data_IF_261406091026
#
_entry.id   IF_261406091026
#
_cell.length_a   1.000
_cell.length_b   1.000
_cell.length_c   1.000
_cell.angle_alpha   90.00
_cell.angle_beta   90.00
_cell.angle_gamma   90.00
#
_symmetry.space_group_name_H-M   'P 1'
#
loop_
_entity.id
_entity.type
_entity.pdbx_description
1 polymer ?
#
# COMPACT_ATOMS: atom_id res chain seq x y z
N UNK A 1 21.52 -23.98 3.90
CA UNK A 1 19.87 -23.32 4.16
C UNK A 1 19.72 -21.69 3.82
N UNK A 2 21.22 -21.26 3.99
CA UNK A 2 20.94 -19.94 3.66
C UNK A 2 21.21 -19.33 2.13
N UNK A 3 21.85 -19.70 1.28
CA UNK A 3 21.85 -19.51 -0.18
C UNK A 3 20.27 -19.65 -0.86
N UNK A 4 19.17 -20.40 -0.46
CA UNK A 4 17.77 -20.77 -1.56
C UNK A 4 17.53 -19.70 -1.31
N UNK A 5 17.20 -18.96 0.07
CA UNK A 5 16.31 -17.97 0.57
C UNK A 5 17.09 -16.55 0.11
N UNK A 6 18.35 -16.20 -0.11
CA UNK A 6 18.68 -15.57 -0.85
C UNK A 6 18.41 -15.10 -2.55
N UNK A 7 18.59 -16.50 -2.57
CA UNK A 7 18.10 -16.72 -4.26
C UNK A 7 16.36 -16.13 -4.73
N UNK A 8 15.24 -16.69 -3.69
CA UNK A 8 14.21 -16.17 -3.99
C UNK A 8 14.09 -15.01 -3.58
N UNK A 9 14.56 -14.40 -2.83
CA UNK A 9 14.77 -12.82 -2.30
C UNK A 9 14.91 -11.91 -4.05
N UNK A 10 16.22 -12.26 -4.21
CA UNK A 10 16.41 -12.27 -5.39
C UNK A 10 16.08 -12.53 -6.73
N UNK A 11 14.70 -13.26 -7.01
CA UNK A 11 13.97 -13.62 -7.67
C UNK A 11 12.75 -12.66 -7.87
N UNK A 12 12.13 -12.40 -6.50
CA UNK A 12 11.19 -11.70 -5.75
C UNK A 12 11.40 -10.25 -6.49
N UNK A 13 12.55 -9.65 -5.80
CA UNK A 13 12.92 -8.36 -6.37
C UNK A 13 13.01 -7.96 -7.63
N UNK A 14 14.04 -8.80 -8.84
CA UNK A 14 14.63 -9.11 -10.19
C UNK A 14 13.43 -9.01 -10.70
N UNK A 15 12.18 -10.01 -10.95
CA UNK A 15 11.62 -10.52 -11.66
C UNK A 15 10.42 -9.51 -11.15
N UNK A 16 9.55 -9.55 -9.62
CA UNK A 16 8.60 -8.93 -9.50
C UNK A 16 8.74 -7.34 -9.61
N UNK A 17 10.02 -6.92 -8.65
CA UNK A 17 9.79 -5.35 -8.73
C UNK A 17 10.45 -4.80 -9.99
N UNK A 18 11.54 -5.46 -10.37
CA UNK A 18 12.46 -4.67 -11.50
C UNK A 18 11.73 -4.80 -12.87
N UNK A 19 10.80 -6.07 -13.29
CA UNK A 19 10.68 -6.49 -14.22
C UNK A 19 9.36 -6.19 -14.10
N UNK A 20 8.06 -7.31 -13.77
CA UNK A 20 6.49 -6.96 -13.73
C UNK A 20 6.11 -5.97 -13.83
N UNK A 21 6.19 -5.50 -12.50
CA UNK A 21 5.71 -4.52 -12.11
C UNK A 21 7.16 -3.24 -11.66
N UNK A 22 7.74 -3.02 -12.66
CA UNK A 22 8.52 -1.95 -12.60
C UNK A 22 7.67 -0.89 -12.60
N UNK A 23 8.11 0.58 -11.52
CA UNK A 23 7.51 1.24 -10.25
C UNK A 23 7.58 2.52 -11.52
N UNK A 24 9.17 2.62 -12.20
CA UNK A 24 8.81 4.09 -13.50
C UNK A 24 7.92 4.06 -14.39
N UNK A 25 7.76 2.56 -14.93
CA UNK A 25 7.29 2.43 -16.25
C UNK A 25 5.54 2.50 -15.63
N UNK A 26 5.39 1.73 -14.73
CA UNK A 26 3.54 1.86 -14.33
C UNK A 26 3.43 3.13 -14.10
N UNK A 27 4.32 4.29 -13.14
CA UNK A 27 3.77 5.31 -12.45
C UNK A 27 3.37 6.22 -14.21
N UNK A 28 4.20 6.15 -14.58
CA UNK A 28 4.08 6.88 -16.03
C UNK A 28 3.08 6.17 -16.79
N UNK A 29 2.76 5.44 -17.03
CA UNK A 29 1.49 4.58 -17.03
C UNK A 29 0.24 5.15 -16.56
N UNK A 30 0.24 5.24 -15.41
CA UNK A 30 -0.59 5.45 -14.48
C UNK A 30 -1.17 7.21 -14.61
N UNK A 31 -0.05 8.17 -14.36
CA UNK A 31 0.29 9.17 -14.93
C UNK A 31 -0.61 9.86 -16.18
N UNK A 32 -0.31 9.07 -16.95
CA UNK A 32 -0.69 9.63 -18.85
C UNK A 32 -2.28 8.84 -18.72
N UNK A 33 -2.81 7.53 -18.08
CA UNK A 33 -4.01 7.19 -18.32
C UNK A 33 -4.82 8.10 -17.33
N UNK A 34 -4.50 8.39 -16.00
CA UNK A 34 -5.29 9.24 -15.31
C UNK A 34 -5.72 10.66 -15.78
N UNK A 35 -4.39 11.11 -16.70
CA UNK A 35 -4.69 12.75 -17.29
C UNK A 35 -5.77 12.14 -18.38
N UNK A 36 -5.50 11.45 -19.17
CA UNK A 36 -6.42 10.64 -20.13
C UNK A 36 -8.03 10.74 -19.98
N UNK A 37 -8.02 9.61 -19.09
CA UNK A 37 -9.72 9.58 -18.17
C UNK A 37 -10.44 10.92 -17.83
N UNK A 38 -9.16 11.06 -16.72
CA UNK A 38 -9.90 12.38 -15.89
C UNK A 38 -10.43 13.70 -16.43
N UNK A 39 -9.53 14.02 -17.89
CA UNK A 39 -9.52 14.93 -18.68
C UNK A 39 -10.86 14.68 -19.79
N UNK A 40 -11.08 13.72 -19.99
CA UNK A 40 -12.44 13.53 -21.22
C UNK A 40 -13.62 13.75 -20.19
N UNK A 41 -13.75 13.22 -18.64
CA UNK A 41 -14.81 13.61 -17.83
C UNK A 41 -14.85 15.39 -17.66
N UNK A 42 -13.84 16.17 -17.40
CA UNK A 42 -13.99 17.60 -17.57
C UNK A 42 -14.00 17.89 -18.71
N UNK A 43 -13.80 17.67 -20.14
CA UNK A 43 -14.00 18.10 -21.37
C UNK A 43 -15.75 18.10 -21.28
N UNK A 44 -16.04 16.91 -20.75
CA UNK A 44 -17.36 16.47 -21.26
C UNK A 44 -18.87 17.32 -19.99
N UNK A 45 -18.03 17.74 -18.91
CA UNK A 45 -18.53 18.72 -17.95
C UNK A 45 -18.73 19.76 -18.16
N UNK A 46 -17.22 20.42 -18.97
CA UNK A 46 -17.52 21.89 -19.37
C UNK A 46 -17.99 22.41 -20.47
N UNK A 47 -18.34 20.88 -21.44
CA UNK A 47 -19.32 21.17 -22.81
C UNK A 47 -21.18 21.23 -22.83
N UNK A 48 -20.84 19.85 -21.59
CA UNK A 48 -22.30 19.41 -21.18
C UNK A 48 -23.24 19.79 -20.23
N UNK A 49 -22.54 19.91 -19.19
CA UNK A 49 -22.91 21.31 -17.74
C UNK A 49 -23.65 19.59 -16.87
N UNK A 50 -23.38 18.82 -17.35
CA UNK A 50 -23.98 16.97 -16.87
C UNK A 50 -23.14 16.75 -15.46
N UNK A 51 -23.22 17.38 -14.65
CA UNK A 51 -22.57 16.74 -13.24
C UNK A 51 -23.09 15.76 -12.75
N UNK A 52 -24.48 15.24 -12.72
CA UNK A 52 -25.09 14.35 -12.29
C UNK A 52 -24.66 13.13 -11.81
N UNK A 53 -23.83 12.62 -13.07
CA UNK A 53 -23.35 11.53 -13.29
C UNK A 53 -21.55 11.29 -12.31
N UNK A 54 -21.15 12.30 -11.61
CA UNK A 54 -19.76 12.44 -10.92
C UNK A 54 -20.72 12.45 -9.12
N UNK A 55 -20.91 11.04 -9.02
CA UNK A 55 -20.63 10.55 -7.45
C UNK A 55 -19.61 10.72 -6.48
N UNK A 56 -19.76 11.57 -5.68
CA UNK A 56 -18.77 12.09 -4.72
C UNK A 56 -18.37 10.40 -3.94
N UNK A 57 -19.46 10.18 -3.85
CA UNK A 57 -18.84 8.68 -2.95
C UNK A 57 -17.79 7.69 -3.57
N UNK A 58 -17.90 7.56 -4.94
CA UNK A 58 -17.12 6.44 -6.15
C UNK A 58 -15.27 7.11 -6.11
N UNK A 59 -14.95 8.81 -5.91
CA UNK A 59 -13.86 8.96 -5.68
C UNK A 59 -13.35 9.33 -3.86
N UNK A 60 -14.06 9.16 -3.03
CA UNK A 60 -14.07 9.25 -1.52
C UNK A 60 -13.16 7.57 -1.58
N UNK A 61 -13.80 6.53 -2.10
CA UNK A 61 -13.80 5.56 -2.21
C UNK A 61 -11.93 5.12 -2.80
N UNK A 62 -11.78 5.92 -4.20
CA UNK A 62 -10.42 5.80 -4.65
C UNK A 62 -9.39 6.94 -3.78
N UNK A 63 -9.37 7.72 -3.26
CA UNK A 63 -9.06 8.29 -2.18
C UNK A 63 -8.62 7.57 -1.04
N UNK A 64 -9.28 6.91 -0.43
CA UNK A 64 -8.30 5.83 0.67
C UNK A 64 -7.91 4.91 0.02
N UNK A 65 -7.88 4.60 -1.13
CA UNK A 65 -7.17 3.21 -2.02
C UNK A 65 -5.45 4.44 -2.04
N UNK A 66 -5.59 5.40 -2.89
CA UNK A 66 -4.51 5.99 -3.13
C UNK A 66 -3.45 6.79 -1.68
N UNK A 67 -4.44 6.39 -0.64
CA UNK A 67 -3.89 6.88 0.51
C UNK A 67 -2.88 5.63 1.03
N UNK A 68 -3.66 4.80 1.02
CA UNK A 68 -3.06 3.56 1.86
C UNK A 68 -1.83 3.28 0.94
N UNK A 69 -2.07 2.96 -0.62
CA UNK A 69 -0.64 2.84 -1.27
C UNK A 69 0.53 3.98 -1.36
N UNK A 70 -0.01 5.16 -0.77
CA UNK A 70 0.67 6.36 -0.46
C UNK A 70 1.78 5.53 0.63
N UNK A 71 0.90 5.17 1.97
CA UNK A 71 1.70 4.75 2.98
C UNK A 71 2.45 3.62 2.87
N UNK A 72 2.08 2.49 1.44
CA UNK A 72 2.81 1.58 1.65
C UNK A 72 4.01 1.86 0.77
N UNK A 73 4.17 3.15 -0.06
CA UNK A 73 5.27 3.75 -0.60
C UNK A 73 6.68 4.03 0.68
N UNK A 74 5.86 5.42 1.36
CA UNK A 74 6.27 5.65 2.27
C UNK A 74 7.18 4.56 2.87
N UNK A 75 6.27 3.68 3.87
CA UNK A 75 7.02 3.22 4.78
C UNK A 75 8.32 1.65 4.14
N UNK A 76 7.41 1.39 3.17
CA UNK A 76 8.38 0.30 2.71
C UNK A 76 9.15 0.47 1.36
N UNK A 77 8.76 1.24 0.64
CA UNK A 77 9.62 1.76 -0.28
C UNK A 77 10.86 3.10 0.24
N UNK A 78 10.53 3.73 1.06
CA UNK A 78 11.48 4.59 1.06
C UNK A 78 11.89 4.58 2.75
N UNK A 79 11.62 3.54 3.81
CA UNK A 79 12.06 3.81 4.82
C UNK A 79 11.46 4.50 5.77
N UNK A 80 10.44 5.38 5.36
CA UNK A 80 10.30 6.84 5.89
C UNK A 80 9.06 5.63 7.10
N UNK A 81 9.07 6.48 8.58
CA UNK A 81 8.27 5.81 9.52
C UNK A 81 8.39 7.05 10.38
N UNK A 82 6.66 7.02 10.81
CA UNK A 82 6.25 8.78 11.57
C UNK A 82 6.88 8.62 13.07
N UNK A 83 6.69 9.79 13.33
CA UNK A 83 7.10 10.05 14.83
C UNK A 83 6.21 9.39 15.75
N UNK A 84 6.68 8.79 17.30
CA UNK A 84 5.19 8.03 17.70
C UNK A 84 4.36 8.47 18.04
N UNK A 85 3.89 9.64 17.73
CA UNK A 85 2.53 10.62 18.17
C UNK A 85 1.95 10.09 16.25
N UNK A 86 2.53 10.27 15.08
CA UNK A 86 1.64 10.00 13.99
C UNK A 86 1.43 8.46 13.53
N UNK A 87 2.45 7.64 14.48
CA UNK A 87 2.18 6.01 14.39
C UNK A 87 1.02 5.69 15.77
N UNK A 88 1.16 6.24 16.84
CA UNK A 88 -0.04 6.38 17.63
C UNK A 88 -1.84 6.33 16.60
N UNK A 89 -1.71 7.30 16.03
CA UNK A 89 -2.82 8.54 15.24
C UNK A 89 -3.08 7.31 13.76
N UNK A 90 -2.41 6.58 13.11
CA UNK A 90 -2.22 5.68 12.05
C UNK A 90 -3.02 4.72 13.00
N UNK A 91 -2.09 3.87 13.85
CA UNK A 91 -2.87 2.58 14.90
C UNK A 91 -4.29 3.00 15.19
N UNK A 92 -4.60 4.09 15.51
CA UNK A 92 -6.12 4.28 16.43
C UNK A 92 -7.20 4.58 14.60
N UNK A 93 -6.36 5.07 13.74
CA UNK A 93 -7.18 4.78 12.20
C UNK A 93 -7.68 3.94 11.34
N UNK A 94 -6.38 2.78 12.51
CA UNK A 94 -7.06 1.44 11.83
C UNK A 94 -7.55 0.36 12.01
N UNK A 95 -7.72 0.54 13.49
CA UNK A 95 -8.33 -0.04 14.26
C UNK A 95 -10.04 0.70 13.47
N UNK A 96 -10.07 1.75 13.73
CA UNK A 96 -11.67 2.19 13.31
C UNK A 96 -11.91 1.77 11.96
N UNK A 97 -10.93 1.75 10.95
CA UNK A 97 -10.99 1.06 9.71
C UNK A 97 -11.40 -0.14 9.96
N UNK A 98 -10.43 -1.10 10.49
CA UNK A 98 -11.08 -2.08 10.79
C UNK A 98 -12.38 -3.10 11.15
N UNK A 99 -12.87 -1.46 12.13
CA UNK A 99 -14.58 -1.56 12.84
C UNK A 99 -15.02 -1.16 11.50
N UNK A 100 -14.84 -0.70 10.64
CA UNK A 100 -16.29 0.14 9.48
C UNK A 100 -16.24 -1.46 8.64
N UNK A 101 -14.48 -2.17 8.54
CA UNK A 101 -14.43 -3.30 7.66
C UNK A 101 -15.07 -4.40 8.28
N UNK A 102 -15.89 -4.29 9.30
CA UNK A 102 -16.46 -5.69 10.00
C UNK A 102 -17.78 -5.34 10.03
N UNK A 103 -18.24 -3.93 10.54
CA UNK A 103 -19.27 -3.67 11.17
C UNK A 103 -20.35 -2.48 10.38
N UNK A 104 -19.86 -1.83 9.63
CA UNK A 104 -20.50 -1.23 8.14
C UNK A 104 -21.12 -1.89 7.13
N UNK A 105 -22.32 -1.99 7.33
CA UNK A 105 -22.97 -2.46 6.26
C UNK A 105 -22.62 -1.86 4.84
N UNK A 106 -22.43 -0.51 4.69
CA UNK A 106 -22.23 0.07 3.20
C UNK A 106 -20.66 -0.39 2.80
N UNK A 107 -19.68 -0.53 3.85
CA UNK A 107 -18.24 -0.24 3.39
C UNK A 107 -17.35 -2.00 3.51
N UNK A 108 -18.41 -2.65 4.36
CA UNK A 108 -17.66 -4.47 4.91
C UNK A 108 -18.46 -5.24 3.86
N UNK A 109 -17.73 -6.03 3.38
CA UNK A 109 -18.19 -6.96 2.40
C UNK A 109 -18.17 -8.24 2.51
N UNK A 110 -18.17 -8.34 4.59
CA UNK A 110 -19.03 -9.13 5.14
C UNK A 110 -20.60 -9.21 4.87
N UNK A 111 -21.10 -7.90 4.72
CA UNK A 111 -22.69 -7.71 4.41
C UNK A 111 -22.59 -8.05 3.03
N UNK A 112 -22.02 -8.21 1.63
CA UNK A 112 -22.02 -8.22 0.36
C UNK A 112 -22.39 -9.38 0.36
N UNK A 113 -23.13 -9.82 -1.45
CA UNK A 113 -23.25 -11.27 -1.41
C UNK A 113 -22.35 -11.64 -2.22
N UNK A 114 -20.86 -12.14 -1.58
CA UNK A 114 -20.05 -12.79 -1.94
C UNK A 114 -20.18 -14.00 -1.11
N UNK A 115 -19.00 -15.68 -1.75
CA UNK A 115 -19.13 -16.27 -0.93
C UNK A 115 -18.93 -16.51 0.39
N UNK A 116 -19.48 -17.07 1.44
CA UNK A 116 -19.12 -17.19 3.01
C UNK A 116 -17.95 -17.27 3.18
N UNK A 117 -17.41 -18.40 2.02
CA UNK A 117 -15.73 -18.65 2.21
C UNK A 117 -14.59 -17.57 2.16
N UNK A 118 -15.30 -16.59 1.56
CA UNK A 118 -14.38 -15.22 1.43
C UNK A 118 -15.00 -14.51 2.84
N UNK A 119 -15.96 -14.25 3.10
CA UNK A 119 -16.09 -13.46 4.21
C UNK A 119 -15.62 -13.98 5.29
N UNK A 120 -15.45 -15.76 5.73
CA UNK A 120 -14.43 -16.29 6.27
C UNK A 120 -13.44 -15.69 6.48
N UNK A 121 -12.93 -15.38 5.44
CA UNK A 121 -11.16 -15.02 5.22
C UNK A 121 -11.29 -13.47 5.39
N UNK A 122 -12.35 -12.77 5.06
CA UNK A 122 -12.26 -11.00 5.71
C UNK A 122 -11.95 -11.30 6.62
N UNK A 123 -12.79 -12.03 7.66
CA UNK A 123 -13.00 -11.98 9.70
C UNK A 123 -11.52 -12.07 9.54
N UNK A 124 -10.96 -13.12 9.07
CA UNK A 124 -9.72 -14.24 9.50
C UNK A 124 -8.51 -13.37 9.43
N UNK A 125 -8.73 -12.14 8.03
CA UNK A 125 -7.51 -11.50 8.38
C UNK A 125 -7.94 -10.37 9.26
N UNK A 126 -8.63 -9.61 9.73
CA UNK A 126 -8.96 -8.78 10.70
C UNK A 126 -8.63 -9.30 11.56
N UNK A 127 -8.68 -10.45 12.11
CA UNK A 127 -8.34 -11.06 13.37
C UNK A 127 -7.23 -11.40 13.80
N UNK A 128 -6.28 -11.60 12.57
CA UNK A 128 -4.86 -12.46 12.72
C UNK A 128 -4.27 -11.11 13.44
N UNK A 129 -4.07 -10.10 13.03
CA UNK A 129 -3.24 -8.90 13.51
C UNK A 129 -3.33 -8.61 15.32
N UNK A 130 -4.63 -8.41 15.44
CA UNK A 130 -4.99 -8.64 16.83
C UNK A 130 -4.65 -10.40 18.04
N UNK A 131 -4.70 -11.18 17.31
CA UNK A 131 -4.03 -12.74 17.64
C UNK A 131 -2.63 -12.44 17.95
N UNK A 132 -1.68 -11.83 16.65
CA UNK A 132 0.09 -11.56 16.97
C UNK A 132 -0.15 -10.65 18.25
N UNK A 133 -0.81 -9.81 18.58
CA UNK A 133 -0.95 -8.55 19.27
C UNK A 133 -0.76 -9.43 20.74
N UNK A 134 -1.98 -10.28 21.08
CA UNK A 134 -2.11 -10.86 22.15
C UNK A 134 -1.20 -11.64 22.47
N UNK A 135 -0.43 -12.51 21.56
CA UNK A 135 1.04 -13.02 21.80
C UNK A 135 1.71 -12.88 21.99
N UNK A 136 1.94 -11.94 21.49
CA UNK A 136 3.18 -10.78 21.96
C UNK A 136 3.03 -10.33 23.16
N UNK A 137 1.95 -9.67 23.74
CA UNK A 137 1.89 -9.02 25.20
C UNK A 137 2.01 -9.93 26.10
N UNK A 138 1.34 -11.57 25.88
CA UNK A 138 1.02 -13.08 26.82
C UNK A 138 3.19 -13.25 26.70
N UNK A 139 3.71 -12.83 25.72
CA UNK A 139 4.94 -13.21 25.46
C UNK A 139 5.76 -12.19 26.48
N UNK A 140 5.61 -11.33 26.38
CA UNK A 140 6.15 -10.25 27.25
C UNK A 140 6.04 -10.05 28.86
N UNK A 141 5.02 -10.79 29.31
CA UNK A 141 4.44 -10.82 30.64
C UNK A 141 5.02 -12.53 31.06
N UNK A 142 5.35 -13.38 30.51
CA UNK A 142 5.81 -14.03 30.18
C UNK A 142 7.36 -14.57 31.24
N UNK A 143 7.87 -13.45 30.44
CA UNK A 143 9.53 -12.93 30.57
C UNK A 143 10.04 -13.09 32.23
N UNK A 144 11.06 -13.56 32.23
CA UNK A 144 11.21 -13.74 33.68
C UNK A 144 11.97 -11.97 34.20
N UNK A 145 12.31 -11.56 35.46
CA UNK A 145 12.16 -10.69 35.85
C UNK A 145 13.86 -9.36 35.52
N UNK A 146 14.41 -10.63 34.79
CA UNK A 146 16.31 -10.14 34.84
C UNK A 146 16.13 -10.39 32.66
N UNK A 147 14.93 -10.93 32.26
CA UNK A 147 14.39 -10.82 30.81
C UNK A 147 13.96 -9.52 30.10
N UNK A 148 13.48 -9.60 31.47
CA UNK A 148 12.45 -7.71 30.77
C UNK A 148 13.19 -6.63 30.18
N UNK A 149 13.83 -6.63 28.65
CA UNK A 149 13.62 -5.85 27.82
C UNK A 149 12.84 -5.04 28.28
N UNK A 150 12.98 -3.16 28.51
CA UNK A 150 12.00 -2.32 28.69
C UNK A 150 11.81 -1.85 27.17
N UNK A 151 10.31 -1.98 27.58
CA UNK A 151 9.04 -2.42 26.32
C UNK A 151 9.40 -0.90 25.46
N UNK A 152 9.70 -1.13 24.14
CA UNK A 152 10.00 0.09 23.31
C UNK A 152 8.85 0.03 23.18
N UNK A 153 7.89 0.63 23.29
CA UNK A 153 6.30 1.53 23.14
C UNK A 153 6.25 1.86 21.15
N UNK A 154 7.30 2.35 20.85
CA UNK A 154 7.75 2.78 19.77
C UNK A 154 7.54 1.72 18.75
N UNK A 155 8.50 0.73 18.69
CA UNK A 155 8.52 -0.43 17.83
C UNK A 155 7.58 -1.38 18.07
N UNK A 156 7.04 -1.18 19.13
CA UNK A 156 5.76 -2.44 19.29
C UNK A 156 4.28 -1.93 18.09
N UNK A 157 4.46 -0.38 18.48
CA UNK A 157 3.41 0.53 17.41
C UNK A 157 3.58 0.08 16.07
N UNK A 158 4.46 0.57 15.71
CA UNK A 158 5.42 0.42 14.30
C UNK A 158 5.13 -0.73 13.38
N UNK A 159 5.23 -1.88 14.63
CA UNK A 159 5.22 -3.67 13.97
C UNK A 159 3.63 -3.91 13.72
N UNK A 160 3.25 -3.28 15.35
CA UNK A 160 1.53 -2.89 15.12
C UNK A 160 0.81 -2.71 13.31
N UNK A 161 0.96 -1.78 13.32
CA UNK A 161 0.49 -0.75 12.58
C UNK A 161 1.26 -2.11 11.32
N UNK A 162 2.40 -2.40 10.98
CA UNK A 162 2.70 -3.27 9.98
C UNK A 162 1.97 -4.47 9.55
N UNK A 163 1.71 -4.87 10.99
CA UNK A 163 0.49 -5.75 10.76
C UNK A 163 -0.76 -5.39 10.00
N UNK A 164 -1.45 -4.47 10.91
CA UNK A 164 -2.36 -4.18 9.95
C UNK A 164 -2.71 -3.45 8.45
N UNK A 165 -1.49 -2.69 8.11
CA UNK A 165 -1.44 -2.19 6.77
C UNK A 165 -1.95 -3.06 5.49
N UNK A 166 -1.31 -4.50 5.46
CA UNK A 166 -1.82 -5.52 4.78
C UNK A 166 -3.55 -5.88 4.76
N UNK A 167 -3.95 -5.61 5.85
CA UNK A 167 -5.48 -5.42 5.44
C UNK A 167 -6.10 -4.76 4.70
N UNK A 168 -5.89 -3.28 4.57
CA UNK A 168 -6.39 -2.19 4.01
C UNK A 168 -6.17 -2.18 2.47
N UNK A 169 -4.44 -2.70 1.97
CA UNK A 169 -4.16 -3.38 0.76
C UNK A 169 -4.69 -3.86 0.28
N UNK A 170 -5.03 -5.27 0.78
CA UNK A 170 -5.76 -5.93 0.18
C UNK A 170 -7.39 -5.34 -0.30
N UNK A 171 -7.92 -5.31 0.89
CA UNK A 171 -9.16 -4.19 0.77
C UNK A 171 -9.23 -3.43 -0.43
N UNK A 172 -8.56 -2.68 -0.59
CA UNK A 172 -8.12 -1.59 -1.82
C UNK A 172 -8.04 -2.31 -3.43
N UNK A 173 -7.49 -3.84 -2.88
CA UNK A 173 -8.37 -4.35 -4.84
C UNK A 173 -9.84 -4.29 -5.09
N UNK A 174 -10.34 -4.54 -3.71
CA UNK A 174 -11.98 -4.91 -3.96
C UNK A 174 -13.08 -3.87 -3.95
N UNK A 175 -12.08 -2.33 -3.71
CA UNK A 175 -12.82 -1.37 -4.26
C UNK A 175 -12.59 -0.19 -5.77
N UNK A 176 -12.37 -0.95 -6.32
CA UNK A 176 -12.24 -0.07 -7.50
C UNK A 176 -12.95 0.59 -8.61
N UNK A 177 -13.17 1.65 -8.59
CA UNK A 177 -14.47 2.40 -8.93
C UNK A 177 -14.18 2.26 -10.60
N UNK A 178 -15.81 1.20 -10.71
CA UNK A 178 -16.18 0.65 -12.02
C UNK A 178 -16.50 1.91 -12.79
N UNK A 179 -16.79 2.75 -12.44
CA UNK A 179 -17.59 3.96 -13.43
C UNK A 179 -16.80 4.94 -13.37
N UNK A 180 -16.32 4.93 -15.03
CA UNK A 180 -16.11 5.96 -15.69
C UNK A 180 -17.45 6.68 -17.01
N UNK A 181 -18.24 6.89 -16.70
CA UNK A 181 -19.52 7.16 -17.48
C UNK A 181 -19.27 7.81 -18.84
N UNK A 182 -18.28 8.86 -19.13
CA UNK A 182 -17.74 9.90 -19.69
C UNK A 182 -16.28 8.84 -20.50
N UNK A 183 -15.30 7.95 -19.89
CA UNK A 183 -14.59 8.18 -20.56
C UNK A 183 -14.40 7.56 -22.38
N UNK A 184 -13.57 8.31 -23.09
CA UNK A 184 -13.93 8.53 -24.46
C UNK A 184 -13.45 7.31 -25.15
N UNK A 185 -12.70 6.24 -24.27
CA UNK A 185 -11.99 4.84 -24.74
C UNK A 185 -12.06 3.81 -23.77
N UNK A 186 -13.04 2.68 -23.41
CA UNK A 186 -13.06 1.81 -22.36
C UNK A 186 -11.66 1.46 -22.49
N UNK A 187 -10.75 1.43 -23.35
CA UNK A 187 -9.24 0.73 -23.35
C UNK A 187 -8.88 1.54 -22.37
N UNK A 188 -8.48 3.17 -22.87
CA UNK A 188 -7.96 4.28 -21.20
C UNK A 188 -8.42 3.71 -19.94
N UNK A 189 -9.70 3.31 -19.74
CA UNK A 189 -10.30 3.07 -18.37
C UNK A 189 -9.15 1.74 -17.60
N UNK A 190 -9.45 0.67 -18.96
CA UNK A 190 -8.84 -0.82 -18.78
C UNK A 190 -7.33 -0.42 -18.21
N UNK A 191 -6.33 0.59 -18.85
CA UNK A 191 -5.11 1.30 -18.76
C UNK A 191 -4.81 1.18 -17.80
N UNK A 192 -5.32 2.26 -17.42
CA UNK A 192 -5.44 3.01 -16.05
C UNK A 192 -5.78 1.99 -14.86
N UNK A 193 -6.61 1.38 -14.98
CA UNK A 193 -7.04 0.66 -13.80
C UNK A 193 -6.02 -0.87 -13.70
N UNK A 194 -5.64 -1.24 -14.81
CA UNK A 194 -4.16 -2.07 -15.06
C UNK A 194 -2.67 -1.22 -14.33
N UNK A 195 -2.94 -0.13 -14.60
CA UNK A 195 -1.58 0.72 -13.91
C UNK A 195 -1.88 0.87 -12.42
N UNK A 196 -2.67 1.21 -11.71
CA UNK A 196 -3.20 1.17 -9.98
C UNK A 196 -2.95 -0.42 -9.52
N UNK A 197 -3.13 -1.20 -10.69
CA UNK A 197 -3.17 -2.62 -9.59
C UNK A 197 -1.55 -3.14 -10.25
N UNK A 198 -1.31 -2.78 -10.98
CA UNK A 198 1.01 -2.73 -10.91
C UNK A 198 1.11 -2.27 -9.71
N UNK A 199 0.96 -0.94 -9.36
CA UNK A 199 1.27 -0.33 -8.17
C UNK A 199 0.91 -0.85 -7.18
N UNK A 200 -0.06 -1.00 -6.90
CA UNK A 200 -0.36 -2.04 -5.62
C UNK A 200 0.82 -3.43 -5.62
N UNK A 201 0.13 -4.06 -6.54
CA UNK A 201 1.43 -5.21 -6.69
C UNK A 201 2.92 -4.41 -5.92
N UNK A 202 3.15 -3.77 -6.86
CA UNK A 202 4.90 -3.38 -6.72
C UNK A 202 4.77 -3.34 -5.13
N UNK A 203 3.45 -2.78 -4.60
CA UNK A 203 3.63 -2.29 -3.44
C UNK A 203 3.86 -3.58 -1.66
N UNK A 204 2.92 -4.77 -2.52
CA UNK A 204 2.38 -5.65 -1.94
C UNK A 204 3.58 -6.45 -1.94
N UNK A 205 4.63 -6.54 -3.08
CA UNK A 205 5.90 -7.20 -3.32
C UNK A 205 7.32 -6.45 -2.10
N UNK A 206 7.07 -5.31 -2.30
CA UNK A 206 7.81 -4.62 -1.27
C UNK A 206 7.91 -4.44 0.20
N UNK A 207 6.62 -4.77 0.30
CA UNK A 207 5.73 -5.45 1.65
C UNK A 207 6.78 -6.85 2.51
N UNK A 208 6.69 -7.65 0.97
CA UNK A 208 6.94 -9.01 1.53
C UNK A 208 8.18 -9.31 1.37
N UNK A 209 9.40 -8.19 0.83
CA UNK A 209 10.48 -8.32 0.85
C UNK A 209 10.56 -7.28 2.29
N UNK A 210 10.09 -6.78 2.53
CA UNK A 210 10.38 -6.17 3.98
C UNK A 210 9.92 -7.00 5.64
N UNK A 211 9.15 -7.69 5.40
CA UNK A 211 8.92 -8.94 6.00
C UNK A 211 9.73 -10.22 5.96
N UNK A 212 10.04 -10.63 4.91
CA UNK A 212 10.98 -11.92 5.02
C UNK A 212 12.88 -11.05 5.28
N UNK A 213 13.16 -9.71 5.40
CA UNK A 213 14.50 -9.41 6.02
C UNK A 213 14.47 -9.26 7.04
N UNK A 214 13.52 -8.93 7.69
CA UNK A 214 13.00 -8.45 8.92
C UNK A 214 13.09 -9.65 9.71
N UNK A 215 12.46 -10.87 9.22
CA UNK A 215 12.18 -12.10 10.02
C UNK A 215 13.77 -12.78 10.04
N UNK A 216 14.81 -12.68 8.71
CA UNK A 216 16.09 -12.95 8.93
C UNK A 216 17.14 -12.78 9.22
N UNK A 217 17.08 -11.19 9.34
CA UNK A 217 17.83 -10.43 9.88
C UNK A 217 18.06 -10.07 11.40
N UNK A 218 16.77 -10.18 12.44
CA UNK A 218 16.26 -9.57 13.29
C UNK A 218 16.85 -8.31 13.44
N UNK A 219 16.53 -7.78 12.49
CA UNK A 219 16.44 -6.05 12.13
C UNK A 219 15.63 -5.25 12.50
N UNK A 220 15.96 -4.47 13.75
CA UNK A 220 14.56 -3.76 13.92
C UNK A 220 14.44 -2.33 13.15
N UNK A 221 13.27 -2.15 13.19
CA UNK A 221 12.64 -1.88 12.23
C UNK A 221 12.76 -0.22 11.76
N UNK A 222 13.45 0.52 12.89
CA UNK A 222 14.42 1.73 12.79
C UNK A 222 16.09 2.01 11.81
N UNK A 223 16.11 0.37 11.90
CA UNK A 223 17.88 0.36 11.41
C UNK A 223 17.66 -0.05 9.84
N UNK A 224 16.57 -0.31 9.20
CA UNK A 224 16.67 -0.81 7.85
C UNK A 224 17.13 0.49 6.57
N UNK A 225 17.88 -0.37 5.78
CA UNK A 225 18.25 0.74 4.83
C UNK A 225 17.02 0.70 3.61
N UNK A 226 17.29 1.69 2.98
CA UNK A 226 16.33 1.72 1.83
C UNK A 226 16.18 1.07 0.93
N UNK A 227 17.20 0.27 0.64
CA UNK A 227 17.50 -0.38 -0.52
C UNK A 227 17.54 -1.57 0.10
N UNK A 228 16.51 -3.14 0.25
CA UNK A 228 16.50 -3.78 0.78
C UNK A 228 17.13 -4.98 -0.15
N UNK A 229 17.72 -4.69 -1.53
CA UNK A 229 18.69 -5.58 -2.25
C UNK A 229 20.26 -5.67 -1.16
N UNK A 230 20.43 -5.05 -0.26
CA UNK A 230 21.92 -4.51 0.29
C UNK A 230 21.73 -6.10 1.25
N UNK A 231 20.27 -6.66 1.69
CA UNK A 231 20.47 -7.42 3.01
C UNK A 231 20.76 -9.33 2.08
N UNK A 232 20.49 -9.24 1.06
CA UNK A 232 20.95 -10.29 -0.48
C UNK A 232 21.58 -10.08 -1.22
N UNK A 233 22.22 -9.12 -1.59
CA UNK A 233 23.46 -9.45 -2.63
C UNK A 233 24.98 -9.94 -1.59
N UNK A 234 25.46 -10.53 -1.99
CA UNK A 234 26.58 -11.48 -1.03
C UNK A 234 28.20 -10.31 -1.42
N UNK A 235 28.35 -9.80 -0.34
CA UNK A 235 29.61 -9.22 -0.51
C UNK A 235 30.91 -9.97 -0.55
N UNK A 236 31.11 -9.77 -1.87
CA UNK A 236 32.54 -10.39 -2.78
C UNK A 236 33.66 -9.45 -2.24
N UNK A 237 34.86 -9.83 -1.13
CA UNK A 237 35.77 -9.54 -0.98
C UNK A 237 36.61 -8.82 -1.89
N UNK A 238 36.56 -7.95 -2.20
CA UNK A 238 38.11 -6.95 -3.11
C UNK A 238 36.78 -6.22 -4.19
N UNK A 239 35.45 -6.69 -4.35
CA UNK A 239 34.57 -5.91 -5.27
C UNK A 239 33.73 -4.90 -4.56
N UNK A 240 33.71 -3.35 -5.11
CA UNK A 240 32.70 -2.49 -4.47
C UNK A 240 31.57 -3.26 -4.97
N UNK A 241 30.94 -3.69 -3.88
CA UNK A 241 29.14 -4.19 -3.71
C UNK A 241 28.40 -3.56 -4.92
N UNK A 242 27.87 -3.97 -5.93
CA UNK A 242 27.01 -2.40 -6.81
C UNK A 242 25.56 -2.77 -6.24
N UNK A 243 25.44 -1.89 -4.86
CA UNK A 243 24.22 -1.45 -5.04
C UNK A 243 23.63 -0.98 -6.25
N UNK A 244 22.18 -1.20 -6.55
CA UNK A 244 21.40 -0.38 -7.36
C UNK A 244 22.02 0.90 -7.21
N UNK A 245 22.34 2.10 -8.25
CA UNK A 245 22.81 3.20 -7.79
C UNK A 245 21.84 3.87 -7.66
N UNK A 246 22.10 4.47 -5.57
CA UNK A 246 21.43 5.21 -4.95
C UNK A 246 20.08 6.47 -5.78
N UNK A 247 20.58 6.69 -7.23
CA UNK A 247 19.84 7.56 -8.22
C UNK A 247 18.85 6.94 -8.57
N UNK A 248 18.60 5.50 -8.97
CA UNK A 248 17.92 5.12 -9.80
C UNK A 248 16.88 4.68 -8.67
N UNK A 249 16.92 4.12 -7.31
CA UNK A 249 16.21 4.39 -6.25
C UNK A 249 15.32 5.23 -5.79
N UNK A 250 15.85 6.56 -5.69
CA UNK A 250 15.52 7.51 -5.36
C UNK A 250 14.59 8.10 -6.45
N UNK A 251 14.76 8.04 -8.03
CA UNK A 251 14.33 8.41 -9.31
C UNK A 251 12.61 7.67 -9.25
N UNK A 252 12.74 5.96 -9.05
CA UNK A 252 11.80 4.75 -8.72
C UNK A 252 10.63 5.78 -7.47
N UNK A 253 11.54 5.91 -6.44
CA UNK A 253 9.81 6.35 -5.61
C UNK A 253 9.84 7.64 -6.27
N UNK A 254 10.37 8.66 -6.37
CA UNK A 254 9.90 9.77 -6.76
C UNK A 254 8.60 9.81 -7.89
N UNK A 255 8.69 9.07 -9.07
CA UNK A 255 8.12 8.80 -10.21
C UNK A 255 6.84 8.03 -9.37
N UNK A 256 6.79 7.15 -8.00
CA UNK A 256 5.62 5.90 -7.84
C UNK A 256 4.94 7.92 -6.90
N UNK A 257 5.50 8.64 -6.01
CA UNK A 257 4.84 9.77 -5.73
C UNK A 257 4.21 10.63 -6.18
N UNK A 258 5.01 10.92 -7.31
CA UNK A 258 3.95 11.71 -8.59
C UNK A 258 2.54 11.37 -8.87
N UNK A 259 3.16 10.27 -9.53
CA UNK A 259 2.04 8.86 -9.66
C UNK A 259 0.74 9.28 -8.74
N UNK A 260 0.56 8.89 -8.00
CA UNK A 260 0.13 9.16 -6.63
C UNK A 260 -0.27 10.29 -6.14
N UNK A 261 0.03 11.61 -6.41
CA UNK A 261 -0.22 12.43 -6.52
C UNK A 261 -1.11 13.28 -7.25
N UNK A 262 -0.55 12.86 -8.53
CA UNK A 262 -1.03 13.34 -9.58
C UNK A 262 -3.39 12.65 -9.55
N UNK A 263 -2.54 11.14 -9.31
CA UNK A 263 -4.46 10.70 -9.20
C UNK A 263 -4.70 11.43 -7.69
N UNK A 264 -4.01 11.36 -6.82
CA UNK A 264 -5.01 12.17 -5.80
C UNK A 264 -5.66 13.33 -6.22
N UNK A 265 -5.01 14.55 -6.73
CA UNK A 265 -5.37 15.56 -6.83
C UNK A 265 -6.89 15.42 -7.44
N UNK A 266 -6.57 14.70 -8.48
CA UNK A 266 -7.85 14.66 -9.66
C UNK A 266 -8.88 13.93 -8.94
N UNK A 267 -8.98 13.00 -8.15
CA UNK A 267 -10.19 12.36 -7.10
C UNK A 267 -10.23 13.39 -6.20
N UNK A 268 -9.69 14.33 -5.79
CA UNK A 268 -9.87 15.65 -4.91
C UNK A 268 -11.07 16.36 -5.51
N UNK A 269 -10.46 16.29 -6.77
CA UNK A 269 -11.08 17.73 -7.76
C UNK A 269 -12.57 16.99 -8.11
N UNK A 270 -12.19 15.82 -8.43
CA UNK A 270 -13.82 15.63 -8.40
C UNK A 270 -14.79 15.73 -7.69
N UNK A 271 -14.16 15.11 -6.18
CA UNK A 271 -14.75 15.28 -4.82
C UNK A 271 -15.34 16.81 -4.66
N UNK A 272 -14.81 17.52 -4.80
CA UNK A 272 -15.18 18.95 -4.53
C UNK A 272 -16.26 19.13 -6.22
N UNK A 273 -15.87 18.99 -7.09
CA UNK A 273 -17.15 19.43 -8.17
C UNK A 273 -18.30 18.82 -8.12
N UNK A 274 -18.20 17.41 -7.50
CA UNK A 274 -19.52 16.43 -7.38
C UNK A 274 -20.22 17.33 -6.28
N UNK A 275 -19.57 17.90 -4.92
CA UNK A 275 -20.28 18.59 -3.90
C UNK A 275 -20.79 19.93 -4.32
N UNK A 276 -19.93 20.51 -5.24
CA UNK A 276 -20.45 21.89 -4.95
C UNK A 276 -21.82 21.87 -6.58
N UNK A 277 -21.87 21.20 -7.56
CA UNK A 277 -23.00 20.72 -7.95
C UNK A 277 -24.26 20.00 -7.61
N UNK A 278 -23.91 19.36 -6.99
CA UNK A 278 -24.87 18.45 -5.49
C UNK A 278 -26.48 19.40 -5.12
#
# INVERSE_FOLDING_TARGET
MSEFYTNNLKIIHKYFCYGVYHPVFWSVVAIVATVVVNFSQLFHLAVYGNAEFLFASDYIVDLVQVTVSLLFITRFSMGHFFGPVGETILLSLQNIGCGLLLFHHQYSLVYTPISTIIKVFVICQIACPYGIIAINIVSDWCKDDDDKTPANYREFVIDTNNNFLPIFMGHSFLCINSKFPFAVWPVSVTIYKLAQLAIKFYCIHVFCLFEMVLIRHDIISEGLAPDYAEYYTPVVLGEIKQSAPKHVQTTSNNYLLVAMATIYAFDVLFVVISIYNA
#
